data_IF_288857832624
#
_entry.id   IF_288857832624
#
_cell.length_a   1.000
_cell.length_b   1.000
_cell.length_c   1.000
_cell.angle_alpha   90.00
_cell.angle_beta   90.00
_cell.angle_gamma   90.00
#
_symmetry.space_group_name_H-M   'P 1'
#
loop_
_entity.id
_entity.type
_entity.pdbx_description
1 polymer ?
#
# COMPACT_ATOMS: atom_id res chain seq x y z
N UNK A 1 -35.26 22.39 2.79
CA UNK A 1 -34.27 21.42 4.16
C UNK A 1 -32.90 21.81 4.31
N UNK A 2 -32.62 23.12 4.43
CA UNK A 2 -31.10 23.66 4.34
C UNK A 2 -30.72 23.67 6.21
N UNK A 3 -30.12 23.07 6.76
CA UNK A 3 -29.37 23.87 7.93
C UNK A 3 -27.83 24.10 7.85
N UNK A 4 -27.11 24.87 7.87
CA UNK A 4 -26.05 25.49 8.08
C UNK A 4 -25.22 24.46 8.50
N UNK A 5 -23.60 24.09 8.17
CA UNK A 5 -23.20 23.46 8.45
C UNK A 5 -22.08 23.67 10.22
N UNK A 6 -22.74 24.70 10.60
CA UNK A 6 -22.63 25.05 12.17
C UNK A 6 -23.78 24.04 12.71
N UNK A 7 -25.15 24.74 12.28
CA UNK A 7 -26.16 24.06 12.99
C UNK A 7 -25.90 22.39 13.13
N UNK A 8 -25.65 21.71 12.06
CA UNK A 8 -25.72 20.57 11.58
C UNK A 8 -24.07 19.93 12.68
N UNK A 9 -23.22 21.11 12.76
CA UNK A 9 -22.15 20.47 13.85
C UNK A 9 -22.14 20.57 15.15
N UNK A 10 -22.96 21.21 15.17
CA UNK A 10 -23.81 21.16 16.91
C UNK A 10 -24.53 20.02 17.02
N UNK A 11 -25.27 19.88 16.31
CA UNK A 11 -26.52 18.92 16.66
C UNK A 11 -26.21 17.68 16.50
N UNK A 12 -24.83 17.26 15.72
CA UNK A 12 -24.19 16.35 15.85
C UNK A 12 -23.18 15.69 16.57
N UNK A 13 -22.69 17.08 17.14
CA UNK A 13 -21.02 16.78 17.91
C UNK A 13 -19.99 16.75 17.43
N UNK A 14 -19.95 16.58 15.85
CA UNK A 14 -19.12 16.94 15.06
C UNK A 14 -17.90 18.14 14.98
N UNK A 15 -17.23 18.07 14.36
CA UNK A 15 -16.44 18.94 13.27
C UNK A 15 -16.98 19.34 12.42
N UNK A 16 -16.74 21.00 12.31
CA UNK A 16 -17.87 21.56 10.87
C UNK A 16 -16.54 20.98 9.85
N UNK A 17 -15.51 20.88 9.82
CA UNK A 17 -14.43 20.17 8.68
C UNK A 17 -14.97 19.01 8.46
N UNK A 18 -15.44 17.33 9.71
CA UNK A 18 -15.94 16.40 9.36
C UNK A 18 -16.80 16.29 8.35
N UNK A 19 -18.17 17.79 9.10
CA UNK A 19 -19.20 17.42 8.13
C UNK A 19 -19.03 18.08 6.78
N UNK A 20 -18.70 19.38 6.60
CA UNK A 20 -18.27 19.48 5.11
C UNK A 20 -17.60 18.64 4.37
N UNK A 21 -16.52 17.66 4.91
CA UNK A 21 -16.16 16.54 3.82
C UNK A 21 -16.98 15.71 3.31
N UNK A 22 -18.16 15.21 4.65
CA UNK A 22 -18.87 13.96 4.53
C UNK A 22 -20.01 15.08 3.44
N UNK A 23 -20.29 16.35 3.43
CA UNK A 23 -21.33 16.90 2.58
C UNK A 23 -20.89 17.02 1.40
N UNK A 24 -19.40 17.20 1.50
CA UNK A 24 -19.02 17.19 -0.15
C UNK A 24 -18.93 16.08 -1.01
N UNK A 25 -19.04 15.04 -0.41
CA UNK A 25 -18.59 13.91 -0.84
C UNK A 25 -20.03 13.08 -1.23
N UNK A 26 -21.10 13.48 -0.34
CA UNK A 26 -22.36 13.11 -0.51
C UNK A 26 -22.79 13.92 -1.88
N UNK A 27 -23.05 15.43 -1.78
CA UNK A 27 -23.06 16.32 -3.06
C UNK A 27 -22.44 15.98 -4.35
N UNK A 28 -21.14 15.14 -4.36
CA UNK A 28 -20.32 14.97 -5.56
C UNK A 28 -20.95 13.51 -6.08
N UNK A 29 -21.01 12.18 -5.22
CA UNK A 29 -21.30 11.14 -5.34
C UNK A 29 -23.15 10.39 -5.11
N UNK A 30 -24.04 10.96 -4.17
CA UNK A 30 -25.04 11.09 -4.04
C UNK A 30 -25.46 9.71 -2.92
N UNK A 31 -24.05 9.47 -2.76
CA UNK A 31 -24.29 8.17 -1.83
C UNK A 31 -23.65 8.50 -0.09
N UNK A 32 -24.52 8.23 0.58
CA UNK A 32 -23.99 8.41 2.39
C UNK A 32 -22.74 7.21 2.80
N UNK A 33 -22.74 6.12 1.67
CA UNK A 33 -21.43 5.06 2.22
C UNK A 33 -20.38 5.61 1.85
N UNK A 34 -18.93 5.16 2.05
CA UNK A 34 -18.01 5.34 1.18
C UNK A 34 -17.65 3.76 0.52
N UNK A 35 -17.72 4.09 -0.48
CA UNK A 35 -17.08 2.25 -1.39
C UNK A 35 -15.42 2.36 -1.12
N UNK A 36 -15.50 1.78 0.26
CA UNK A 36 -13.91 1.40 0.64
C UNK A 36 -13.36 0.04 0.07
N UNK A 37 -14.36 -0.89 -1.01
CA UNK A 37 -14.35 -2.13 -0.88
C UNK A 37 -12.89 -2.09 -2.26
N UNK A 38 -12.03 -1.19 -2.60
CA UNK A 38 -11.68 -1.52 -3.64
C UNK A 38 -9.85 -0.32 -3.25
N UNK A 39 -9.86 -0.71 -1.84
CA UNK A 39 -8.85 0.62 -1.11
C UNK A 39 -7.83 -0.98 -1.02
N UNK A 40 -6.18 -0.14 -1.14
CA UNK A 40 -5.07 -0.54 -1.03
C UNK A 40 -4.05 -1.07 -1.81
N UNK A 41 -3.19 -1.54 -2.43
CA UNK A 41 -2.16 -1.75 -3.30
C UNK A 41 -2.52 -2.67 -3.75
N UNK A 42 -2.94 -2.95 -4.93
CA UNK A 42 -2.75 -3.69 -6.17
C UNK A 42 -1.84 -5.18 -5.86
N UNK A 43 -2.50 -6.18 -5.92
CA UNK A 43 -1.57 -7.64 -5.50
C UNK A 43 -0.79 -8.14 -7.20
N UNK A 44 0.26 -8.00 -7.08
CA UNK A 44 1.61 -8.36 -8.32
C UNK A 44 0.74 -9.80 -9.02
N UNK A 45 0.55 -10.38 -7.79
CA UNK A 45 -0.13 -11.91 -8.38
C UNK A 45 -1.44 -12.02 -8.04
N UNK A 46 -1.95 -13.10 -8.88
CA UNK A 46 -3.92 -13.32 -9.05
C UNK A 46 -3.69 -14.58 -7.93
N UNK A 47 -4.90 -14.45 -7.45
CA UNK A 47 -5.18 -15.76 -6.43
C UNK A 47 -5.06 -17.35 -7.37
N UNK A 48 -4.88 -17.35 -8.88
CA UNK A 48 -4.82 -18.35 -9.40
C UNK A 48 -3.31 -19.05 -9.62
N UNK A 49 -2.54 -17.20 -9.45
CA UNK A 49 -1.17 -17.93 -9.34
C UNK A 49 -0.51 -17.84 -8.10
N UNK A 50 -1.17 -17.32 -6.85
CA UNK A 50 -0.61 -17.80 -5.91
C UNK A 50 -1.16 -19.70 -5.98
N UNK A 51 -1.65 -20.00 -6.04
CA UNK A 51 -2.53 -21.36 -5.31
C UNK A 51 -1.41 -22.14 -6.65
N UNK A 52 -1.16 -21.79 -7.52
CA UNK A 52 -0.10 -22.61 -8.83
C UNK A 52 0.92 -22.39 -8.34
N UNK A 53 1.70 -21.52 -7.50
CA UNK A 53 3.11 -21.41 -7.09
C UNK A 53 2.90 -21.88 -5.92
N UNK A 54 2.25 -22.51 -4.74
CA UNK A 54 1.96 -23.19 -3.64
C UNK A 54 2.08 -24.43 -3.79
N UNK A 55 1.55 -25.06 -5.15
CA UNK A 55 1.54 -26.34 -6.21
C UNK A 55 3.09 -26.72 -5.87
N UNK A 56 3.55 -25.79 -6.55
CA UNK A 56 4.80 -25.99 -6.99
C UNK A 56 6.25 -26.47 -5.72
N UNK A 57 6.23 -25.21 -5.21
CA UNK A 57 6.48 -25.39 -3.65
C UNK A 57 6.12 -26.71 -3.10
N UNK A 58 5.06 -26.94 -2.97
CA UNK A 58 5.01 -28.09 -1.90
C UNK A 58 5.15 -29.23 -2.43
N UNK A 59 5.35 -29.22 -3.77
CA UNK A 59 6.07 -30.88 -4.74
C UNK A 59 7.42 -30.94 -4.66
N UNK A 60 8.15 -30.02 -4.68
CA UNK A 60 9.36 -29.74 -4.91
C UNK A 60 10.05 -28.71 -3.70
N UNK A 61 10.00 -29.00 -2.84
CA UNK A 61 10.52 -28.40 -1.59
C UNK A 61 12.14 -27.29 -1.48
N UNK A 62 12.56 -28.93 -1.59
CA UNK A 62 14.15 -28.93 -1.23
C UNK A 62 14.93 -27.75 -3.03
N UNK A 63 14.24 -28.31 -4.38
CA UNK A 63 14.41 -28.24 -5.27
C UNK A 63 14.04 -26.97 -5.59
N UNK A 64 12.94 -26.11 -4.86
CA UNK A 64 13.04 -24.64 -5.11
C UNK A 64 13.58 -23.65 -4.71
N UNK A 65 13.65 -24.47 -2.51
CA UNK A 65 14.58 -23.83 -1.86
C UNK A 65 16.24 -23.62 -2.57
N UNK A 66 16.78 -24.67 -3.21
CA UNK A 66 17.86 -24.56 -4.25
C UNK A 66 17.98 -23.73 -4.85
N UNK A 67 16.85 -23.09 -5.81
CA UNK A 67 16.76 -22.55 -6.97
C UNK A 67 16.86 -21.02 -6.70
N UNK A 68 15.57 -20.68 -5.09
CA UNK A 68 15.52 -19.84 -4.95
C UNK A 68 16.94 -19.06 -4.25
N UNK A 69 17.73 -19.83 -3.01
CA UNK A 69 18.88 -19.48 -2.88
C UNK A 69 20.06 -19.11 -3.81
N UNK A 70 20.00 -19.86 -5.15
CA UNK A 70 20.87 -19.73 -6.17
C UNK A 70 20.76 -18.30 -7.07
N UNK A 71 19.30 -18.25 -7.41
CA UNK A 71 18.72 -17.12 -7.71
C UNK A 71 19.46 -15.84 -6.96
N UNK A 72 19.22 -15.92 -5.36
CA UNK A 72 19.25 -14.82 -4.89
C UNK A 72 20.86 -14.58 -4.88
N UNK A 73 21.61 -15.61 -4.86
CA UNK A 73 23.04 -15.32 -4.66
C UNK A 73 23.83 -14.78 -6.07
N UNK A 74 23.05 -15.21 -7.29
CA UNK A 74 23.52 -14.51 -8.59
C UNK A 74 22.97 -13.44 -8.51
N UNK A 75 21.95 -12.89 -7.69
CA UNK A 75 21.42 -11.67 -8.11
C UNK A 75 22.39 -10.30 -7.28
N UNK A 76 22.62 -11.11 -5.93
CA UNK A 76 24.30 -10.29 -4.88
C UNK A 76 25.19 -10.41 -5.53
N UNK A 77 25.69 -11.29 -6.33
CA UNK A 77 26.66 -11.55 -7.42
C UNK A 77 26.92 -10.71 -8.60
N UNK A 78 25.42 -10.08 -9.12
CA UNK A 78 25.39 -9.24 -10.16
C UNK A 78 24.88 -7.32 -9.30
N UNK A 79 24.66 -7.56 -8.61
CA UNK A 79 24.93 -6.65 -7.78
C UNK A 79 26.34 -5.46 -7.31
N UNK A 80 27.32 -6.43 -7.79
CA UNK A 80 28.79 -5.80 -7.76
C UNK A 80 29.14 -4.49 -7.46
N UNK A 81 29.59 -4.68 -5.99
CA UNK A 81 30.92 -3.37 -5.53
C UNK A 81 29.99 -1.62 -5.98
N UNK A 82 28.83 -0.95 -5.43
CA UNK A 82 29.10 0.27 -4.85
C UNK A 82 28.37 0.40 -3.29
N UNK A 83 29.64 0.40 -2.64
CA UNK A 83 29.19 1.74 -1.63
C UNK A 83 30.35 1.06 -0.62
N UNK A 84 32.10 1.45 -1.04
CA UNK A 84 32.62 1.67 -0.17
C UNK A 84 33.58 3.46 -0.52
N UNK A 85 32.73 4.37 -0.92
CA UNK A 85 33.68 5.44 -1.49
C UNK A 85 32.54 6.86 -1.52
N UNK A 86 33.07 7.33 0.03
CA UNK A 86 32.25 8.98 0.10
C UNK A 86 31.09 9.35 1.48
N UNK A 87 32.38 8.95 2.61
CA UNK A 87 32.01 9.25 3.28
C UNK A 87 32.99 10.60 3.62
N UNK A 88 33.25 11.65 2.77
CA UNK A 88 33.51 12.94 3.54
C UNK A 88 32.99 13.44 4.11
N UNK A 89 33.51 14.12 5.43
CA UNK A 89 32.46 14.66 6.50
C UNK A 89 32.48 16.13 5.86
N UNK A 90 31.18 16.47 5.53
CA UNK A 90 30.73 18.10 5.21
C UNK A 90 31.20 18.95 6.43
N UNK A 91 32.04 19.89 6.13
CA UNK A 91 33.14 20.61 7.03
C UNK A 91 31.97 22.17 6.76
N UNK A 92 31.68 22.50 7.44
CA UNK A 92 30.70 24.10 7.37
C UNK A 92 30.78 24.60 8.68
N UNK A 93 31.69 25.97 8.69
CA UNK A 93 32.29 26.30 9.43
C UNK A 93 31.03 27.13 10.51
#
# INVERSE_FOLDING_TARGET
MGHSISEAAMKFGFSRTSISQVYRKYRESGKTSNLRHHCGRKKIMLKRDQRRLTRIIKRDRRATLTQLLQISMQKFAAMGHQQVSACEPFNET
#
